data_IF_496760625274
#
_entry.id   IF_496760625274
#
_cell.length_a   1.000
_cell.length_b   1.000
_cell.length_c   1.000
_cell.angle_alpha   90.00
_cell.angle_beta   90.00
_cell.angle_gamma   90.00
#
_symmetry.space_group_name_H-M   'P 1'
#
loop_
_entity.id
_entity.type
_entity.pdbx_description
1 polymer ?
#
# COMPACT_ATOMS: atom_id res chain seq x y z
N UNK A 1 7.53 58.09 -15.42
CA UNK A 1 7.42 57.47 -16.98
C UNK A 1 8.29 55.88 -16.88
N UNK A 2 7.73 54.98 -17.33
CA UNK A 2 7.87 53.81 -16.99
C UNK A 2 9.54 53.43 -17.62
N UNK A 3 10.67 52.61 -16.56
CA UNK A 3 11.63 51.93 -16.51
C UNK A 3 12.16 51.29 -15.92
N UNK A 4 11.63 49.92 -16.23
CA UNK A 4 12.49 48.57 -15.53
C UNK A 4 11.80 47.77 -16.74
N UNK A 5 12.64 46.83 -17.64
CA UNK A 5 12.50 46.53 -18.51
C UNK A 5 12.54 44.98 -18.01
N UNK A 6 11.85 44.01 -18.40
CA UNK A 6 11.59 42.30 -18.12
C UNK A 6 12.58 41.72 -18.86
N UNK A 7 13.81 41.99 -19.48
CA UNK A 7 14.54 41.90 -20.16
C UNK A 7 15.55 40.91 -20.12
N UNK A 8 15.84 40.59 -18.93
CA UNK A 8 17.06 39.81 -18.16
C UNK A 8 17.29 39.24 -16.88
N UNK A 9 16.11 38.52 -16.60
CA UNK A 9 16.26 37.53 -15.82
C UNK A 9 16.71 36.36 -16.16
N UNK A 10 18.51 35.67 -16.07
CA UNK A 10 18.79 34.66 -16.22
C UNK A 10 17.86 33.53 -15.43
N UNK A 11 17.55 32.51 -16.29
CA UNK A 11 16.63 31.48 -15.15
C UNK A 11 17.86 30.72 -14.73
N UNK A 12 17.33 30.93 -13.57
CA UNK A 12 18.53 29.99 -12.46
C UNK A 12 17.90 28.52 -12.83
N UNK A 13 19.50 28.31 -13.40
CA UNK A 13 19.93 26.89 -13.67
C UNK A 13 20.30 26.13 -12.54
N UNK A 14 19.76 26.85 -10.98
CA UNK A 14 20.29 26.31 -10.16
C UNK A 14 19.47 25.35 -9.38
N UNK A 15 18.16 24.95 -9.56
CA UNK A 15 17.39 23.96 -9.70
C UNK A 15 18.13 22.37 -9.27
N UNK A 16 19.61 22.14 -10.49
CA UNK A 16 20.38 20.89 -10.39
C UNK A 16 21.42 21.20 -9.05
N UNK A 17 21.21 22.33 -7.97
CA UNK A 17 21.86 22.45 -7.10
C UNK A 17 21.19 22.15 -5.96
N UNK A 18 20.07 21.28 -5.94
CA UNK A 18 19.30 21.54 -3.95
C UNK A 18 19.65 19.87 -3.90
N UNK A 19 20.41 19.06 -4.80
CA UNK A 19 20.17 17.53 -3.98
C UNK A 19 21.22 17.54 -3.59
N UNK A 20 21.07 17.32 -1.77
CA UNK A 20 21.88 16.71 -0.64
C UNK A 20 23.01 15.48 -1.33
N UNK A 21 24.37 16.16 -1.48
CA UNK A 21 25.17 14.79 -1.76
C UNK A 21 24.85 13.27 -0.97
N UNK A 22 24.74 12.69 -1.50
CA UNK A 22 24.23 11.08 -0.91
C UNK A 22 22.36 10.64 -1.72
N UNK A 23 22.23 11.81 -2.38
CA UNK A 23 20.86 11.22 -3.01
C UNK A 23 21.14 9.90 -3.74
N UNK A 24 20.89 9.24 -3.84
CA UNK A 24 20.73 7.92 -5.10
C UNK A 24 20.17 8.31 -5.92
N UNK A 25 20.90 8.35 -7.22
CA UNK A 25 20.60 8.18 -8.88
C UNK A 25 19.01 7.97 -8.69
N UNK A 26 18.22 8.14 -9.35
CA UNK A 26 16.94 7.89 -9.96
C UNK A 26 16.98 6.47 -10.42
N UNK A 27 15.50 5.69 -10.36
CA UNK A 27 16.04 4.20 -10.61
C UNK A 27 15.55 4.31 -11.60
N UNK A 28 15.90 3.39 -12.79
CA UNK A 28 15.89 3.55 -14.27
C UNK A 28 14.35 2.90 -14.30
N UNK A 29 13.76 2.91 -15.33
CA UNK A 29 12.22 2.09 -15.76
C UNK A 29 12.45 0.85 -15.68
N UNK A 30 13.71 0.17 -15.65
CA UNK A 30 13.20 -1.32 -15.81
C UNK A 30 13.61 -1.88 -14.53
N UNK A 31 14.26 -0.75 -13.70
CA UNK A 31 14.56 -1.38 -12.62
C UNK A 31 13.31 -1.12 -11.49
N UNK A 32 12.58 0.12 -11.83
CA UNK A 32 11.54 0.41 -10.99
C UNK A 32 10.33 -0.94 -11.32
N UNK A 33 10.67 -1.10 -12.62
CA UNK A 33 9.65 -2.86 -13.00
C UNK A 33 9.75 -3.82 -12.44
N UNK A 34 10.96 -4.21 -12.29
CA UNK A 34 11.73 -5.10 -11.59
C UNK A 34 10.90 -4.98 -9.76
N UNK A 35 11.52 -3.89 -9.52
CA UNK A 35 10.78 -3.91 -8.33
C UNK A 35 9.21 -4.01 -7.93
N UNK A 36 8.60 -3.79 -8.94
CA UNK A 36 7.25 -3.01 -9.09
C UNK A 36 6.48 -4.55 -9.13
N UNK A 37 7.46 -5.63 -9.74
CA UNK A 37 6.59 -7.18 -9.81
C UNK A 37 7.20 -7.88 -8.76
N UNK A 38 8.30 -7.58 -7.63
CA UNK A 38 8.51 -7.99 -6.43
C UNK A 38 7.84 -7.94 -5.66
N UNK A 39 7.73 -6.46 -5.34
CA UNK A 39 6.43 -5.85 -4.14
C UNK A 39 5.13 -6.29 -4.39
N UNK A 40 4.85 -6.52 -5.59
CA UNK A 40 3.24 -6.90 -6.30
C UNK A 40 3.19 -8.04 -5.69
N UNK A 41 4.12 -9.21 -6.06
CA UNK A 41 4.15 -10.48 -5.19
C UNK A 41 4.33 -10.82 -4.35
N UNK A 42 5.17 -9.87 -3.04
CA UNK A 42 5.32 -9.93 -2.13
C UNK A 42 3.85 -9.33 -1.19
N UNK A 43 3.28 -8.41 -1.60
CA UNK A 43 1.86 -7.94 -1.26
C UNK A 43 0.77 -8.79 -1.34
N UNK A 44 0.62 -9.58 -2.25
CA UNK A 44 -0.57 -10.47 -2.80
C UNK A 44 -0.39 -11.89 -1.79
N UNK A 45 1.41 -11.95 -1.41
CA UNK A 45 1.51 -13.14 -0.32
C UNK A 45 0.94 -12.82 1.13
N UNK A 46 1.79 -11.44 1.16
CA UNK A 46 1.52 -10.74 2.43
C UNK A 46 -0.12 -10.58 3.28
N UNK A 47 -0.84 -10.58 1.89
CA UNK A 47 -2.10 -10.41 1.97
C UNK A 47 -2.91 -11.24 3.07
N UNK A 48 -2.57 -12.52 2.34
CA UNK A 48 -3.10 -14.20 3.04
C UNK A 48 -2.38 -14.05 4.24
N UNK A 49 -1.35 -13.46 4.80
CA UNK A 49 -0.51 -13.92 6.21
C UNK A 49 -1.63 -12.56 7.14
N UNK A 50 -2.37 -11.74 6.71
CA UNK A 50 -3.08 -10.39 7.04
C UNK A 50 -4.33 -10.95 7.67
N UNK A 51 -4.48 -11.69 6.34
CA UNK A 51 -6.34 -12.97 7.29
C UNK A 51 -6.46 -13.66 7.88
N UNK A 52 -4.90 -14.32 8.25
CA UNK A 52 -4.86 -15.65 9.12
C UNK A 52 -4.31 -14.77 10.13
N UNK A 53 -3.69 -13.92 10.35
CA UNK A 53 -3.56 -12.99 12.08
C UNK A 53 -4.65 -12.45 12.52
N UNK A 54 -6.00 -11.89 11.58
CA UNK A 54 -7.43 -11.72 12.07
C UNK A 54 -8.06 -13.07 12.53
N UNK A 55 -7.98 -14.30 11.30
CA UNK A 55 -8.64 -15.52 12.20
C UNK A 55 -8.10 -15.74 13.35
N UNK A 56 -7.00 -15.60 13.57
CA UNK A 56 -6.47 -16.29 14.62
C UNK A 56 -6.33 -15.38 16.00
N UNK A 57 -7.03 -14.28 15.99
CA UNK A 57 -7.54 -12.72 16.96
C UNK A 57 -6.27 -12.58 17.43
N UNK A 58 -4.94 -12.30 16.73
CA UNK A 58 -4.10 -11.46 16.62
C UNK A 58 -4.08 -10.31 16.31
N UNK A 59 -4.86 -9.14 17.37
CA UNK A 59 -5.30 -7.76 16.65
C UNK A 59 -3.65 -7.03 16.12
N UNK A 60 -2.87 -7.30 17.09
CA UNK A 60 -1.59 -6.42 16.99
C UNK A 60 -0.70 -6.74 15.57
N UNK A 61 -0.91 -8.52 15.17
CA UNK A 61 0.17 -9.00 14.45
C UNK A 61 -0.75 -8.06 13.07
N UNK A 62 -2.20 -8.31 13.11
CA UNK A 62 -3.31 -7.73 11.85
C UNK A 62 -3.32 -6.61 11.40
N UNK A 63 -3.33 -5.95 12.87
CA UNK A 63 -2.95 -4.29 12.68
C UNK A 63 -1.73 -3.96 11.59
N UNK A 64 -0.31 -4.46 12.54
CA UNK A 64 0.92 -4.44 11.70
C UNK A 64 1.18 -4.77 10.42
N UNK A 65 0.44 -6.16 9.93
CA UNK A 65 0.36 -6.43 8.47
C UNK A 65 -0.46 -5.57 7.37
N UNK A 66 -1.55 -5.08 8.20
CA UNK A 66 -2.64 -3.70 7.74
C UNK A 66 -1.86 -2.50 7.17
N UNK A 67 -1.35 -2.48 8.28
CA UNK A 67 0.17 -1.38 8.03
C UNK A 67 1.50 -1.22 6.93
N UNK A 68 1.85 -2.38 6.93
CA UNK A 68 2.80 -2.79 5.85
C UNK A 68 1.69 -3.28 4.44
N UNK A 69 1.16 -3.21 4.27
CA UNK A 69 0.49 -3.63 3.38
C UNK A 69 0.05 -2.04 2.48
N UNK A 70 -0.13 -1.33 3.55
CA UNK A 70 -0.58 0.24 3.09
C UNK A 70 0.61 1.01 2.78
N UNK A 71 2.08 0.19 3.63
CA UNK A 71 3.01 1.23 2.92
C UNK A 71 3.35 0.68 1.79
N UNK A 72 3.34 -0.58 1.12
CA UNK A 72 3.31 -1.31 -0.15
C UNK A 72 2.83 -0.67 -0.93
N UNK A 73 1.76 -0.36 -0.98
CA UNK A 73 0.41 0.52 -1.94
C UNK A 73 1.28 2.05 -2.17
N UNK A 74 1.78 2.64 -1.22
CA UNK A 74 2.70 4.13 -1.36
C UNK A 74 3.66 4.05 -2.39
N UNK A 75 4.50 2.85 -1.56
CA UNK A 75 5.58 2.41 -2.34
C UNK A 75 5.45 2.15 -3.68
N UNK A 76 4.88 1.40 -4.22
CA UNK A 76 3.93 0.98 -5.27
C UNK A 76 3.44 2.21 -6.00
N UNK A 77 2.83 3.21 -5.93
CA UNK A 77 2.56 4.50 -6.34
C UNK A 77 3.88 5.30 -6.80
N UNK A 78 4.67 5.27 -5.70
CA UNK A 78 6.08 6.07 -6.73
C UNK A 78 7.05 5.07 -7.59
N UNK A 79 7.02 3.74 -7.00
CA UNK A 79 7.89 3.26 -8.76
C UNK A 79 6.88 3.86 -10.14
N UNK A 80 5.64 3.95 -9.74
CA UNK A 80 4.86 3.62 -11.04
C UNK A 80 4.60 5.33 -11.08
N UNK A 81 5.08 6.13 -10.61
CA UNK A 81 5.48 7.82 -10.51
C UNK A 81 3.76 8.18 -10.67
N UNK A 82 3.37 7.80 -9.32
CA UNK A 82 1.50 8.31 -9.28
C UNK A 82 1.55 9.07 -7.65
N UNK A 83 2.84 9.29 -7.26
CA UNK A 83 3.21 9.90 -6.01
C UNK A 83 4.78 10.17 -6.07
N UNK A 84 5.15 11.48 -5.43
CA UNK A 84 6.03 11.84 -5.06
C UNK A 84 6.57 12.37 -4.08
N UNK A 85 5.82 12.11 -2.98
CA UNK A 85 5.95 12.55 -1.60
C UNK A 85 5.78 10.99 -0.93
N UNK A 86 7.38 11.46 -0.11
CA UNK A 86 7.70 10.23 0.58
C UNK A 86 7.05 10.67 2.07
N UNK A 87 6.22 9.69 2.29
CA UNK A 87 5.72 10.05 3.84
C UNK A 87 6.28 8.87 4.56
N UNK A 88 7.48 9.60 5.08
CA UNK A 88 8.10 8.83 6.28
C UNK A 88 6.77 7.84 7.03
N UNK A 89 6.62 6.83 7.16
CA UNK A 89 5.90 6.17 8.18
C UNK A 89 4.95 6.58 9.08
N UNK A 90 3.76 7.26 9.02
CA UNK A 90 3.18 8.12 9.71
C UNK A 90 3.25 7.39 10.87
N UNK A 91 3.12 8.04 12.60
CA UNK A 91 3.70 7.10 13.34
C UNK A 91 2.52 6.95 14.76
N UNK A 92 1.03 6.55 13.46
CA UNK A 92 -0.10 6.05 14.43
C UNK A 92 0.48 5.32 15.33
N UNK A 93 0.98 4.49 15.61
CA UNK A 93 1.69 3.53 16.67
C UNK A 93 1.30 4.45 17.76
N UNK A 94 1.17 6.03 18.00
CA UNK A 94 1.98 6.19 19.17
C UNK A 94 0.77 6.73 19.92
N UNK A 95 -0.80 6.42 19.35
CA UNK A 95 -1.93 7.08 20.13
C UNK A 95 -3.06 6.59 20.30
N UNK A 96 -3.25 4.91 19.09
CA UNK A 96 -4.69 4.84 19.06
C UNK A 96 -4.80 3.35 19.05
N UNK A 97 -5.94 3.02 19.92
CA UNK A 97 -5.69 1.45 20.10
C UNK A 97 -5.92 0.68 18.51
N UNK A 98 -5.36 -0.53 18.44
CA UNK A 98 -5.77 -1.14 17.38
C UNK A 98 -7.01 -1.37 17.12
N UNK A 99 -8.36 -1.11 16.05
CA UNK A 99 -8.90 -1.66 15.60
C UNK A 99 -9.13 -3.36 16.19
N UNK A 100 -10.27 -3.31 17.17
CA UNK A 100 -10.18 -4.46 17.77
C UNK A 100 -11.33 -5.75 16.70
N UNK A 101 -11.92 -5.02 16.17
CA UNK A 101 -12.86 -5.79 15.50
C UNK A 101 -12.80 -6.24 14.27
N UNK A 102 -13.03 -7.94 13.80
CA UNK A 102 -12.04 -8.14 12.91
C UNK A 102 -12.56 -8.34 11.72
N UNK A 103 -14.20 -8.00 11.97
CA UNK A 103 -14.71 -7.37 10.63
C UNK A 103 -14.29 -6.07 9.94
N UNK A 104 -14.22 -5.28 10.68
CA UNK A 104 -13.71 -3.80 10.33
C UNK A 104 -12.00 -3.85 9.90
N UNK A 105 -11.15 -5.23 10.15
CA UNK A 105 -9.66 -5.38 10.09
C UNK A 105 -10.17 -6.43 8.62
N UNK A 106 -10.93 -6.99 8.51
CA UNK A 106 -11.68 -7.28 6.66
C UNK A 106 -11.32 -6.39 5.85
N UNK A 107 -12.51 -5.37 5.97
CA UNK A 107 -13.37 -4.30 5.20
C UNK A 107 -11.83 -3.49 5.12
N UNK A 108 -10.55 -3.02 6.10
CA UNK A 108 -9.76 -2.38 5.61
C UNK A 108 -8.67 -3.04 4.75
N UNK A 109 -8.31 -4.39 4.67
CA UNK A 109 -8.05 -5.40 4.08
C UNK A 109 -7.96 -5.40 2.72
N UNK A 110 -9.77 -5.64 2.76
CA UNK A 110 -10.34 -5.38 1.55
C UNK A 110 -9.85 -3.97 0.56
N UNK A 111 -9.86 -2.61 1.17
CA UNK A 111 -10.08 -1.51 0.50
C UNK A 111 -8.36 -1.69 -0.10
N UNK A 112 -7.20 -2.09 0.92
CA UNK A 112 -5.88 -1.84 0.48
C UNK A 112 -5.89 -2.71 -0.61
N UNK A 113 -6.13 -4.04 -0.73
CA UNK A 113 -5.97 -4.99 -1.85
C UNK A 113 -6.64 -4.16 -3.06
N UNK A 114 -7.89 -3.53 -2.73
CA UNK A 114 -8.36 -2.77 -3.99
C UNK A 114 -7.52 -1.79 -4.59
N UNK A 115 -6.89 -1.42 -3.47
CA UNK A 115 -5.80 -0.06 -4.33
C UNK A 115 -4.89 -0.79 -4.94
N UNK A 116 -4.41 -1.69 -4.20
CA UNK A 116 -3.42 -2.26 -5.26
C UNK A 116 -3.58 -2.65 -6.31
N UNK A 117 -4.67 -3.50 -6.36
CA UNK A 117 -5.64 -4.05 -7.75
C UNK A 117 -5.33 -2.72 -9.06
N UNK A 118 -5.82 -1.37 -8.26
CA UNK A 118 -6.30 -0.56 -9.37
C UNK A 118 -4.59 -0.25 -10.02
N UNK A 119 -3.74 -0.10 -9.31
CA UNK A 119 -2.50 -0.08 -9.97
C UNK A 119 -1.92 -1.03 -10.99
N UNK A 120 -2.34 -2.31 -10.90
CA UNK A 120 -1.97 -3.07 -12.12
C UNK A 120 -1.98 -2.32 -13.75
N UNK A 121 -2.94 -1.77 -13.79
CA UNK A 121 -2.42 -1.51 -15.42
C UNK A 121 -1.24 -0.13 -15.28
N UNK A 122 -1.00 0.75 -14.32
CA UNK A 122 0.46 1.46 -14.25
C UNK A 122 1.58 0.70 -13.81
N UNK A 123 1.50 -0.48 -13.34
CA UNK A 123 2.54 -1.40 -13.00
C UNK A 123 3.13 -2.20 -15.02
N UNK A 124 1.96 -2.27 -15.34
CA UNK A 124 2.43 -3.10 -16.20
C UNK A 124 2.87 -2.16 -17.37
N UNK A 125 2.50 -0.64 -17.75
CA UNK A 125 2.42 0.08 -18.58
C UNK A 125 4.52 0.25 -18.44
N UNK A 126 4.89 0.32 -16.85
CA UNK A 126 6.36 0.37 -16.95
C UNK A 126 7.06 -1.32 -17.34
N UNK A 127 6.58 -2.25 -17.29
CA UNK A 127 7.02 -3.12 -18.02
C UNK A 127 6.93 -4.21 -16.99
N UNK A 128 6.18 -3.91 -15.50
CA UNK A 128 6.54 -4.66 -14.21
C UNK A 128 5.56 -5.93 -14.32
N UNK A 129 5.60 -6.90 -13.82
CA UNK A 129 4.35 -7.80 -13.92
C UNK A 129 3.33 -8.16 -12.53
N UNK A 130 2.03 -7.99 -12.83
CA UNK A 130 1.37 -8.47 -11.47
C UNK A 130 1.32 -9.74 -11.56
N UNK A 131 0.89 -10.67 -10.70
CA UNK A 131 -0.26 -12.15 -10.42
C UNK A 131 -0.98 -12.00 -10.71
N UNK A 132 -1.99 -11.38 -11.28
CA UNK A 132 -3.11 -11.09 -11.93
C UNK A 132 -4.38 -12.35 -11.46
N UNK A 133 -3.74 -13.40 -12.24
CA UNK A 133 -4.12 -14.90 -12.11
C UNK A 133 -4.43 -15.40 -10.82
N UNK A 134 -3.52 -14.91 -9.65
CA UNK A 134 -3.49 -15.38 -8.24
C UNK A 134 -4.68 -14.52 -7.54
N UNK A 135 -5.08 -13.10 -7.97
CA UNK A 135 -5.89 -12.24 -7.29
C UNK A 135 -7.36 -12.61 -6.83
N UNK A 136 -7.88 -13.55 -8.11
CA UNK A 136 -9.32 -14.00 -7.82
C UNK A 136 -9.29 -14.89 -6.47
N UNK A 137 -8.21 -15.85 -6.51
CA UNK A 137 -8.37 -16.85 -5.09
C UNK A 137 -7.47 -16.38 -4.28
N UNK A 138 -7.39 -15.33 -4.10
CA UNK A 138 -6.95 -14.18 -2.63
C UNK A 138 -8.56 -13.43 -2.17
N UNK A 139 -9.14 -13.01 -3.25
CA UNK A 139 -10.68 -12.58 -2.64
C UNK A 139 -11.55 -13.56 -2.56
N UNK A 140 -11.55 -14.78 -2.47
CA UNK A 140 -11.91 -16.29 -2.76
C UNK A 140 -11.57 -15.98 -0.90
N UNK A 141 -10.55 -16.38 -0.56
CA UNK A 141 -9.92 -16.46 0.75
C UNK A 141 -10.72 -15.70 1.90
N UNK A 142 -10.61 -14.03 1.47
CA UNK A 142 -11.38 -12.68 1.72
C UNK A 142 -12.75 -13.18 2.43
N UNK A 143 -13.25 -14.00 0.91
CA UNK A 143 -14.95 -14.16 1.62
C UNK A 143 -14.96 -15.22 2.31
N UNK A 144 -13.92 -16.57 2.27
CA UNK A 144 -14.27 -17.56 3.16
C UNK A 144 -13.99 -16.81 4.38
N UNK A 145 -12.95 -16.06 5.14
CA UNK A 145 -12.42 -15.56 6.22
C UNK A 145 -13.87 -14.92 6.76
N UNK A 146 -14.57 -13.94 6.01
CA UNK A 146 -15.77 -13.06 6.41
C UNK A 146 -16.90 -14.06 6.98
N UNK A 147 -16.74 -15.25 5.96
CA UNK A 147 -17.77 -16.41 6.54
C UNK A 147 -17.77 -16.82 7.84
N UNK A 148 -16.59 -17.26 8.25
CA UNK A 148 -15.89 -17.51 9.36
C UNK A 148 -16.16 -16.90 10.32
N UNK A 149 -15.74 -15.90 10.23
CA UNK A 149 -16.11 -14.63 11.33
C UNK A 149 -17.36 -14.57 11.40
N UNK A 150 -18.18 -14.58 10.60
CA UNK A 150 -19.93 -14.13 11.13
C UNK A 150 -19.99 -15.78 11.54
N UNK A 151 -20.09 -16.94 11.19
CA UNK A 151 -20.69 -17.77 11.90
C UNK A 151 -20.13 -17.86 13.63
N UNK A 152 -18.87 -17.42 13.97
CA UNK A 152 -18.47 -17.51 14.96
C UNK A 152 -19.19 -16.42 16.17
N UNK A 153 -19.23 -15.17 15.76
CA UNK A 153 -19.61 -14.10 15.91
C UNK A 153 -21.37 -14.83 16.57
N UNK A 154 -22.18 -15.66 15.90
CA UNK A 154 -23.29 -15.68 15.60
C UNK A 154 -23.54 -17.13 16.89
N UNK A 155 -22.52 -17.86 16.76
CA UNK A 155 -22.21 -18.87 17.69
C UNK A 155 -22.17 -18.39 19.38
N UNK A 156 -21.40 -17.23 19.47
CA UNK A 156 -21.66 -16.72 20.83
C UNK A 156 -22.73 -15.58 20.88
N UNK A 157 -23.07 -15.70 20.46
CA UNK A 157 -24.58 -14.96 20.85
C UNK A 157 -25.56 -15.50 21.02
N UNK A 158 -25.74 -16.55 20.13
CA UNK A 158 -26.66 -17.66 20.29
C UNK A 158 -26.65 -18.55 21.65
N UNK A 159 -25.37 -18.85 22.40
CA UNK A 159 -24.79 -19.41 23.60
C UNK A 159 -25.61 -19.07 25.33
N UNK A 160 -26.74 -18.41 24.67
CA UNK A 160 -27.20 -17.98 26.44
C UNK A 160 -28.47 -17.99 26.15
N UNK A 161 -28.89 -19.04 26.13
CA UNK A 161 -30.48 -19.30 26.29
C UNK A 161 -30.48 -20.81 27.14
#
# INVERSE_FOLDING_TARGET
VLLFDRGGIPQDTRQEQLDPPGTPAPLTEQERAEQASQLSTFFWVMSNIAVKSVLHHQAWAAVSHLEGLRSLVEDMRRLVGLSTIQEGQEEWRTTVLPPVQRAEQMAMLREIAHEMEQLTPAIETIGGHVPSAAIPYIYDFFHLADTLIQHEENKEQGGFL
#
